data_IF_210585196094
#
_entry.id   IF_210585196094
#
_cell.length_a   1.000
_cell.length_b   1.000
_cell.length_c   1.000
_cell.angle_alpha   90.00
_cell.angle_beta   90.00
_cell.angle_gamma   90.00
#
_symmetry.space_group_name_H-M   'P 1'
#
loop_
_entity.id
_entity.type
_entity.pdbx_description
1 polymer ?
#
# COMPACT_ATOMS: atom_id res chain seq x y z
N UNK A 1 -25.18 -16.80 -20.31
CA UNK A 1 -23.49 -16.93 -20.33
C UNK A 1 -23.26 -16.11 -19.52
N UNK A 2 -22.54 -17.02 -18.51
CA UNK A 2 -21.42 -15.96 -17.09
C UNK A 2 -20.65 -15.47 -17.77
N UNK A 3 -20.16 -14.34 -17.68
CA UNK A 3 -19.50 -12.86 -18.33
C UNK A 3 -18.29 -13.63 -16.69
N UNK A 4 -17.71 -14.62 -17.08
CA UNK A 4 -16.35 -13.98 -16.35
C UNK A 4 -15.71 -12.76 -16.03
N UNK A 5 -15.95 -12.29 -14.76
CA UNK A 5 -15.04 -11.13 -14.40
C UNK A 5 -13.57 -11.53 -14.94
N UNK A 6 -13.35 -11.38 -15.77
CA UNK A 6 -11.84 -11.18 -16.35
C UNK A 6 -11.09 -10.12 -15.21
N UNK A 7 -9.99 -10.31 -14.28
CA UNK A 7 -9.15 -9.22 -13.65
C UNK A 7 -8.84 -8.15 -14.47
N UNK A 8 -9.80 -6.79 -14.47
CA UNK A 8 -9.25 -5.68 -15.55
C UNK A 8 -8.59 -4.75 -14.95
N UNK A 9 -7.02 -4.41 -15.55
CA UNK A 9 -6.00 -3.25 -14.59
C UNK A 9 -6.74 -2.09 -15.36
N UNK A 10 -6.91 -0.87 -14.59
CA UNK A 10 -7.44 0.15 -15.23
C UNK A 10 -6.05 1.49 -15.16
N UNK A 11 -6.05 1.98 -16.13
CA UNK A 11 -5.44 3.17 -15.79
C UNK A 11 -5.76 4.40 -15.34
N UNK A 12 -5.52 4.87 -14.09
CA UNK A 12 -6.55 6.09 -13.69
C UNK A 12 -5.87 7.62 -13.45
N UNK A 13 -4.63 7.23 -13.98
CA UNK A 13 -3.74 8.34 -14.17
C UNK A 13 -2.32 8.24 -14.79
N UNK A 14 -2.03 8.96 -15.55
CA UNK A 14 -1.00 9.03 -16.47
C UNK A 14 0.50 10.49 -16.53
N UNK A 15 1.06 9.90 -16.39
CA UNK A 15 1.96 11.24 -16.99
C UNK A 15 2.24 12.74 -16.02
N UNK A 16 3.03 12.07 -14.87
CA UNK A 16 2.84 13.32 -14.10
C UNK A 16 3.51 14.48 -14.36
N UNK A 17 3.31 15.21 -13.63
CA UNK A 17 4.65 16.50 -14.11
C UNK A 17 4.91 16.03 -12.58
N UNK A 18 6.28 17.30 -12.46
CA UNK A 18 7.08 17.70 -11.70
C UNK A 18 6.28 17.97 -10.53
N UNK A 19 5.54 18.74 -10.33
CA UNK A 19 4.54 19.08 -9.71
C UNK A 19 3.42 18.32 -8.90
N UNK A 20 2.97 17.38 -10.01
CA UNK A 20 1.96 16.07 -9.61
C UNK A 20 2.27 15.02 -9.18
N UNK A 21 4.11 14.92 -9.13
CA UNK A 21 4.59 13.56 -9.15
C UNK A 21 4.33 12.71 -7.62
N UNK A 22 4.38 13.98 -6.92
CA UNK A 22 4.42 13.58 -5.43
C UNK A 22 2.64 13.58 -4.63
N UNK A 23 2.12 13.55 -5.15
CA UNK A 23 0.58 13.92 -4.97
C UNK A 23 0.03 12.71 -4.17
N UNK A 24 0.08 12.42 -3.39
CA UNK A 24 0.18 10.96 -2.81
C UNK A 24 0.22 11.52 -1.06
N UNK A 25 -0.99 10.78 -0.73
CA UNK A 25 -1.41 10.62 0.97
C UNK A 25 -0.02 10.26 1.80
N UNK A 26 0.49 9.36 1.41
CA UNK A 26 1.82 9.24 2.12
C UNK A 26 2.61 9.97 2.46
N UNK A 27 2.85 11.32 1.37
CA UNK A 27 3.67 12.10 2.25
C UNK A 27 3.24 13.05 2.50
N UNK A 28 2.47 13.39 3.68
CA UNK A 28 1.84 14.09 4.56
C UNK A 28 3.18 13.91 5.59
N UNK A 29 3.42 15.46 5.97
CA UNK A 29 4.43 15.28 6.69
C UNK A 29 5.61 15.14 6.67
N UNK A 30 6.18 15.02 5.77
CA UNK A 30 7.39 14.65 4.49
C UNK A 30 7.94 16.01 4.70
N UNK A 31 9.43 16.23 4.77
CA UNK A 31 9.96 17.59 4.82
C UNK A 31 10.84 17.74 3.25
N UNK A 32 10.93 18.67 2.78
CA UNK A 32 12.45 19.20 1.63
C UNK A 32 13.80 18.37 2.38
N UNK A 33 14.18 18.15 0.85
CA UNK A 33 15.12 18.05 1.19
C UNK A 33 16.58 19.66 1.26
N UNK A 34 17.24 19.55 2.02
CA UNK A 34 17.71 20.80 2.44
C UNK A 34 19.18 21.18 1.55
N UNK A 35 19.35 22.30 0.95
CA UNK A 35 20.97 22.41 0.07
C UNK A 35 22.05 22.00 0.80
N UNK A 36 21.81 21.60 1.63
CA UNK A 36 23.01 21.06 3.05
C UNK A 36 22.98 19.35 2.33
N UNK A 37 21.95 18.99 2.66
CA UNK A 37 21.63 17.03 2.30
C UNK A 37 22.05 16.93 0.65
N UNK A 38 21.58 17.88 0.29
CA UNK A 38 21.69 17.93 -1.69
C UNK A 38 23.39 17.81 -1.65
N UNK A 39 23.95 18.98 -1.10
CA UNK A 39 25.21 18.70 -1.28
C UNK A 39 26.21 18.36 -0.67
N UNK A 40 26.09 17.35 0.43
CA UNK A 40 26.36 16.53 1.07
C UNK A 40 26.21 14.68 0.56
N UNK A 41 25.25 14.82 -0.25
CA UNK A 41 25.13 13.70 -1.42
C UNK A 41 26.00 14.15 -2.57
N UNK A 42 26.02 15.10 -3.42
CA UNK A 42 26.78 15.45 -4.35
C UNK A 42 28.31 14.81 -4.07
N UNK A 43 28.95 15.48 -2.79
CA UNK A 43 30.15 15.65 -2.29
C UNK A 43 30.20 13.99 -2.29
N UNK A 44 29.03 12.85 -1.61
CA UNK A 44 29.20 11.86 -1.47
C UNK A 44 29.51 10.69 -2.28
N UNK A 45 28.86 11.03 -3.64
CA UNK A 45 28.73 9.90 -4.74
C UNK A 45 29.31 10.42 -5.72
N UNK A 46 30.10 11.97 -5.53
CA UNK A 46 30.64 12.76 -6.86
C UNK A 46 29.85 12.96 -8.10
N UNK A 47 28.31 13.35 -7.94
CA UNK A 47 28.14 13.81 -8.83
C UNK A 47 27.07 15.50 -8.65
N UNK A 48 26.52 15.40 -9.76
CA UNK A 48 25.42 16.42 -9.53
C UNK A 48 24.33 15.99 -10.16
N UNK A 49 23.61 16.86 -8.83
CA UNK A 49 21.85 16.56 -8.98
C UNK A 49 21.51 17.26 -9.75
N UNK A 50 20.35 16.41 -11.04
CA UNK A 50 19.71 17.42 -11.96
C UNK A 50 18.96 18.35 -11.35
N UNK A 51 18.29 18.86 -12.37
CA UNK A 51 17.46 20.34 -12.19
C UNK A 51 16.47 19.76 -11.79
N UNK A 52 15.59 18.66 -12.74
CA UNK A 52 14.32 17.89 -12.31
C UNK A 52 14.13 17.42 -11.15
N UNK A 53 15.31 16.65 -10.72
CA UNK A 53 15.16 15.71 -9.01
C UNK A 53 15.33 17.01 -8.29
N UNK A 54 16.50 17.99 -8.10
CA UNK A 54 15.78 19.13 -7.78
C UNK A 54 14.41 19.78 -7.42
N UNK A 55 13.94 19.54 -8.15
CA UNK A 55 12.72 20.18 -8.24
C UNK A 55 11.64 19.36 -7.14
N UNK A 56 11.98 18.13 -7.67
CA UNK A 56 11.25 17.25 -7.25
C UNK A 56 11.98 17.16 -5.66
N UNK A 57 13.08 16.91 -5.15
CA UNK A 57 13.38 16.87 -3.89
C UNK A 57 13.43 18.44 -2.81
N UNK A 58 13.32 19.02 -3.73
CA UNK A 58 12.50 20.60 -2.97
C UNK A 58 10.93 20.26 -2.32
N UNK A 59 10.85 19.39 -2.30
CA UNK A 59 9.07 19.35 -2.11
C UNK A 59 9.14 18.11 -0.67
N UNK A 60 9.88 17.13 -1.38
CA UNK A 60 9.86 15.60 -0.59
C UNK A 60 11.55 15.47 -0.76
N UNK A 61 12.07 15.04 0.71
CA UNK A 61 13.57 14.30 0.53
C UNK A 61 12.79 12.43 0.41
N UNK A 62 12.91 12.29 -0.76
CA UNK A 62 12.09 11.07 -1.48
C UNK A 62 10.60 10.91 -0.47
N UNK A 63 10.10 9.52 -1.22
CA UNK A 63 8.41 9.30 -0.80
C UNK A 63 7.94 8.36 -1.29
N UNK A 64 6.78 8.58 -1.45
CA UNK A 64 5.80 7.19 -2.23
C UNK A 64 5.60 8.28 -3.10
N UNK A 65 4.96 7.27 -4.96
CA UNK A 65 4.77 8.03 -5.24
C UNK A 65 3.67 7.02 -5.86
N UNK A 66 2.35 7.57 -6.46
CA UNK A 66 1.29 6.89 -6.95
C UNK A 66 1.23 6.49 -8.42
N UNK A 67 2.24 7.46 -9.26
CA UNK A 67 2.43 7.06 -10.76
C UNK A 67 3.45 6.47 -11.08
N UNK A 68 3.65 5.21 -10.62
CA UNK A 68 5.18 4.37 -10.42
C UNK A 68 5.02 2.91 -11.60
N UNK A 69 4.21 2.86 -12.08
CA UNK A 69 4.22 1.39 -12.96
C UNK A 69 4.31 2.32 -14.79
N UNK A 70 4.79 1.11 -15.74
CA UNK A 70 4.77 1.38 -16.70
C UNK A 70 4.31 0.36 -17.50
N UNK A 71 4.13 0.82 -18.88
CA UNK A 71 3.57 -0.69 -20.02
C UNK A 71 4.54 -1.86 -19.62
N UNK A 72 4.48 -2.95 -19.68
CA UNK A 72 4.88 -4.26 -19.53
C UNK A 72 5.60 -4.37 -20.71
N UNK A 73 7.26 -4.56 -20.84
CA UNK A 73 7.98 -4.23 -21.76
C UNK A 73 8.51 -5.71 -22.89
N UNK A 74 7.63 -7.33 -21.94
CA UNK A 74 7.55 -8.26 -22.48
C UNK A 74 6.06 -8.09 -23.43
N UNK A 75 5.22 -7.83 -22.69
CA UNK A 75 3.86 -8.08 -23.36
C UNK A 75 2.98 -6.62 -23.25
N UNK A 76 3.44 -5.82 -24.20
CA UNK A 76 2.63 -4.29 -24.49
C UNK A 76 0.97 -4.59 -24.60
N UNK A 77 0.42 -3.54 -24.32
CA UNK A 77 -1.00 -3.52 -23.56
C UNK A 77 -1.33 -4.56 -22.68
N UNK A 78 -0.68 -5.77 -21.71
CA UNK A 78 -1.01 -6.46 -21.01
C UNK A 78 -0.93 -5.75 -19.66
N UNK A 79 -1.67 -4.72 -18.94
CA UNK A 79 -1.73 -4.29 -17.85
C UNK A 79 -1.05 -5.21 -16.80
N UNK A 80 -1.91 -6.33 -16.94
CA UNK A 80 -1.28 -7.37 -15.55
C UNK A 80 -0.07 -7.63 -15.37
N UNK A 81 0.83 -7.50 -16.46
CA UNK A 81 2.12 -7.66 -16.55
C UNK A 81 3.04 -5.82 -16.78
N UNK A 82 2.24 -5.10 -16.44
CA UNK A 82 2.70 -3.86 -16.06
C UNK A 82 4.24 -3.92 -15.21
N UNK A 83 5.43 -2.93 -15.56
CA UNK A 83 6.51 -2.93 -15.01
C UNK A 83 5.93 -1.84 -13.85
N UNK A 84 7.14 -1.67 -12.84
CA UNK A 84 7.30 -1.59 -11.78
C UNK A 84 8.66 -0.18 -12.38
N UNK A 85 7.96 0.86 -13.04
CA UNK A 85 9.17 2.05 -13.23
C UNK A 85 10.09 2.96 -12.28
N UNK A 86 9.25 2.67 -11.29
CA UNK A 86 9.57 2.93 -9.63
C UNK A 86 9.61 2.11 -8.61
N UNK A 87 10.11 1.40 -8.31
CA UNK A 87 10.13 0.03 -7.41
C UNK A 87 9.79 0.47 -6.02
N UNK A 88 8.69 -0.59 -5.72
CA UNK A 88 8.24 -0.09 -4.82
C UNK A 88 7.31 1.40 -4.46
N UNK A 89 6.76 2.19 -5.86
CA UNK A 89 6.19 3.66 -6.10
C UNK A 89 6.71 4.03 -4.63
N UNK A 90 8.31 4.21 -4.53
CA UNK A 90 8.87 5.09 -4.01
C UNK A 90 10.12 5.54 -4.07
N UNK A 91 10.90 6.73 -4.54
CA UNK A 91 12.02 7.59 -4.38
C UNK A 91 12.49 7.07 -3.24
N UNK A 92 14.21 6.65 -3.06
CA UNK A 92 14.84 6.76 -1.65
C UNK A 92 15.35 8.34 -1.24
N UNK A 93 15.09 8.67 0.33
CA UNK A 93 15.76 9.63 0.92
C UNK A 93 17.03 9.77 0.00
N UNK A 94 17.61 10.95 0.01
CA UNK A 94 19.06 11.36 -0.08
C UNK A 94 20.33 10.45 0.73
N UNK A 95 20.05 10.35 1.66
CA UNK A 95 21.26 9.90 2.73
C UNK A 95 21.06 8.58 2.45
N UNK A 96 20.13 7.60 1.63
CA UNK A 96 19.81 6.51 1.07
C UNK A 96 20.65 6.17 -0.36
N UNK A 97 20.41 7.10 -0.87
CA UNK A 97 20.85 6.92 -2.63
C UNK A 97 22.52 6.13 -2.28
N UNK A 98 22.81 5.18 -3.42
CA UNK A 98 24.22 4.67 -3.05
C UNK A 98 24.84 4.47 -4.62
N UNK A 99 25.82 3.77 -4.78
CA UNK A 99 26.75 3.57 -6.37
C UNK A 99 26.29 2.21 -6.24
N UNK A 100 26.24 1.61 -7.41
CA UNK A 100 26.35 -0.19 -7.30
C UNK A 100 27.91 -0.53 -6.94
N UNK A 101 28.99 0.16 -7.42
CA UNK A 101 30.18 0.11 -6.53
C UNK A 101 29.93 -0.23 -5.34
N UNK A 102 29.37 0.81 -4.28
CA UNK A 102 29.19 0.94 -2.68
C UNK A 102 28.16 -0.29 -2.70
N UNK A 103 27.32 -1.13 -3.39
CA UNK A 103 26.55 -2.05 -2.94
C UNK A 103 27.08 -3.43 -3.38
N UNK A 104 28.00 -3.40 -4.41
CA UNK A 104 29.24 -4.46 -4.31
C UNK A 104 30.19 -4.84 -3.45
N UNK A 105 30.68 -3.83 -2.87
CA UNK A 105 31.42 -3.80 -1.57
C UNK A 105 30.95 -4.40 -0.55
N UNK A 106 29.56 -4.12 -0.25
CA UNK A 106 29.04 -4.99 1.04
C UNK A 106 28.09 -6.16 1.49
N UNK A 107 27.71 -6.61 0.17
CA UNK A 107 27.43 -7.67 -0.26
C UNK A 107 28.18 -9.44 -0.73
N UNK A 108 29.56 -9.12 -1.23
CA UNK A 108 30.48 -10.05 -1.02
C UNK A 108 30.31 -10.52 -3.02
N UNK A 109 29.78 -9.63 -3.32
CA UNK A 109 29.12 -10.24 -4.56
C UNK A 109 30.18 -10.48 -5.41
N UNK A 110 30.26 -11.47 -6.73
CA UNK A 110 31.18 -11.66 -7.84
C UNK A 110 31.24 -10.17 -8.73
N UNK A 111 32.72 -10.06 -9.27
CA UNK A 111 33.28 -8.74 -9.52
C UNK A 111 32.40 -8.42 -10.92
N UNK A 112 32.05 -9.67 -11.22
CA UNK A 112 31.35 -9.28 -12.71
C UNK A 112 29.50 -9.06 -12.66
N UNK A 113 28.93 -8.75 -11.44
CA UNK A 113 28.13 -8.78 -11.54
C UNK A 113 27.10 -7.52 -12.14
N UNK A 114 27.79 -6.41 -12.12
CA UNK A 114 27.52 -5.06 -12.59
C UNK A 114 27.78 -4.80 -14.34
N UNK A 115 29.05 -5.74 -14.74
CA UNK A 115 29.72 -5.48 -15.88
C UNK A 115 28.90 -5.52 -17.30
N UNK A 116 27.50 -5.93 -17.04
CA UNK A 116 26.68 -5.59 -18.43
C UNK A 116 25.83 -4.62 -18.31
N UNK A 117 26.09 -3.76 -16.68
CA UNK A 117 25.09 -2.67 -16.92
C UNK A 117 25.95 -1.42 -17.21
N UNK A 118 26.85 -0.75 -16.33
CA UNK A 118 28.17 0.23 -16.92
C UNK A 118 29.38 -0.01 -16.93
N UNK A 119 30.12 0.80 -18.05
CA UNK A 119 31.91 0.61 -17.75
C UNK A 119 32.23 0.87 -16.76
N UNK A 120 31.54 2.06 -15.64
CA UNK A 120 31.96 2.46 -14.35
C UNK A 120 31.16 2.31 -13.45
N UNK A 121 30.71 1.26 -12.71
CA UNK A 121 29.33 0.88 -11.38
C UNK A 121 29.75 2.25 -10.25
N UNK A 122 30.66 2.60 -10.64
CA UNK A 122 30.86 4.26 -9.63
C UNK A 122 29.51 5.02 -9.79
N UNK A 123 29.41 5.49 -11.41
CA UNK A 123 28.78 6.21 -12.05
C UNK A 123 27.16 5.86 -11.76
N UNK A 124 26.74 4.28 -11.90
CA UNK A 124 25.34 4.12 -11.24
C UNK A 124 24.74 4.01 -10.41
N UNK A 125 23.94 5.57 -10.02
CA UNK A 125 23.22 5.71 -8.85
C UNK A 125 22.32 5.28 -8.40
N UNK A 126 21.29 4.49 -7.83
CA UNK A 126 20.62 3.67 -7.31
C UNK A 126 19.96 4.90 -6.71
N UNK A 127 18.41 5.40 -6.64
CA UNK A 127 16.97 6.34 -6.29
C UNK A 127 15.70 5.92 -6.08
N UNK A 128 16.02 3.97 -6.40
CA UNK A 128 14.73 3.53 -6.13
C UNK A 128 15.11 1.93 -6.33
N UNK A 129 15.29 1.03 -5.13
CA UNK A 129 15.17 -0.36 -5.21
C UNK A 129 14.05 -1.43 -4.91
N UNK A 130 14.17 -2.41 -5.42
CA UNK A 130 12.98 -3.25 -4.70
C UNK A 130 13.90 -4.49 -4.08
N UNK A 131 13.15 -5.50 -3.43
CA UNK A 131 13.92 -6.58 -3.31
C UNK A 131 13.68 -7.95 -4.14
N UNK A 132 13.39 -7.34 -5.63
CA UNK A 132 13.95 -8.21 -6.65
C UNK A 132 14.69 -8.16 -7.36
N UNK A 133 15.80 -6.91 -6.76
CA UNK A 133 16.80 -6.42 -7.74
C UNK A 133 16.71 -5.45 -8.49
N UNK A 134 15.37 -5.08 -8.77
CA UNK A 134 14.78 -4.00 -9.94
C UNK A 134 15.07 -2.18 -9.45
N UNK A 135 16.04 -2.19 -10.07
CA UNK A 135 16.18 -0.59 -9.21
C UNK A 135 16.27 0.66 -10.84
N UNK A 136 16.20 1.67 -10.18
CA UNK A 136 15.88 2.72 -10.95
C UNK A 136 17.04 3.70 -10.68
N UNK A 137 17.79 3.86 -11.80
CA UNK A 137 18.97 4.44 -11.44
C UNK A 137 19.65 5.34 -12.03
N UNK A 138 20.24 6.66 -11.84
CA UNK A 138 20.81 7.32 -12.90
C UNK A 138 22.11 7.11 -13.05
N UNK A 139 22.64 7.23 -14.78
CA UNK A 139 24.06 6.69 -15.25
C UNK A 139 24.25 7.92 -15.79
N UNK A 140 25.70 8.10 -14.73
CA UNK A 140 26.54 9.86 -15.01
C UNK A 140 27.78 9.20 -16.34
N UNK A 141 27.63 7.73 -16.91
CA UNK A 141 28.91 7.54 -17.23
C UNK A 141 29.18 8.20 -18.45
N UNK A 142 28.50 9.22 -19.11
CA UNK A 142 28.13 9.84 -19.94
C UNK A 142 28.71 11.27 -19.94
N UNK A 143 28.38 12.07 -18.46
CA UNK A 143 28.69 13.37 -18.45
C UNK A 143 28.06 13.28 -17.44
N UNK A 144 27.56 14.70 -16.86
CA UNK A 144 27.16 15.87 -15.53
C UNK A 144 25.33 15.18 -15.86
N UNK A 145 25.06 14.76 -16.88
CA UNK A 145 23.57 15.14 -17.20
C UNK A 145 23.39 13.38 -16.93
N UNK A 146 22.96 12.78 -15.83
CA UNK A 146 22.51 11.31 -16.51
C UNK A 146 21.37 11.24 -17.22
N UNK A 147 21.49 9.52 -17.87
CA UNK A 147 20.12 8.60 -18.19
C UNK A 147 19.59 8.37 -17.01
N UNK A 148 18.24 8.28 -17.06
CA UNK A 148 17.46 7.21 -16.37
C UNK A 148 17.67 5.71 -16.91
N UNK A 149 18.13 5.12 -15.96
CA UNK A 149 18.01 3.60 -16.09
C UNK A 149 17.38 2.69 -15.45
N UNK A 150 16.07 1.86 -15.95
CA UNK A 150 15.90 0.76 -15.19
C UNK A 150 16.77 -0.28 -15.35
N UNK A 151 16.99 -1.08 -14.23
CA UNK A 151 17.50 -2.46 -14.35
C UNK A 151 17.01 -3.73 -13.27
N UNK A 152 17.71 -4.91 -13.68
CA UNK A 152 17.40 -5.82 -12.69
C UNK A 152 18.43 -6.29 -12.55
N UNK A 153 19.60 -5.47 -12.50
CA UNK A 153 20.97 -5.77 -11.85
C UNK A 153 21.86 -6.64 -12.62
N UNK A 154 21.65 -7.60 -13.94
CA UNK A 154 21.75 -7.84 -14.92
C UNK A 154 21.90 -7.71 -15.90
N UNK A 155 20.77 -6.83 -16.27
CA UNK A 155 20.78 -5.95 -17.71
C UNK A 155 19.85 -4.59 -17.57
N UNK A 156 19.89 -3.53 -18.57
CA UNK A 156 19.08 -2.81 -18.37
C UNK A 156 17.87 -2.70 -19.49
N UNK A 157 16.74 -2.52 -18.78
CA UNK A 157 15.30 -2.81 -18.74
C UNK A 157 14.65 -1.48 -19.39
N UNK A 158 15.14 -0.60 -19.26
CA UNK A 158 14.75 0.96 -19.72
C UNK A 158 15.62 2.09 -19.48
N UNK A 159 15.54 2.90 -20.74
CA UNK A 159 16.43 3.76 -20.45
C UNK A 159 16.04 5.10 -21.23
N UNK A 160 16.15 6.05 -20.76
CA UNK A 160 15.53 7.37 -21.05
C UNK A 160 16.33 8.71 -20.96
N UNK A 161 16.24 9.40 -21.31
CA UNK A 161 17.56 10.41 -21.52
C UNK A 161 17.45 11.47 -21.03
N UNK A 162 16.08 11.64 -20.60
CA UNK A 162 15.85 12.98 -19.50
C UNK A 162 14.60 12.63 -18.56
N UNK A 163 13.93 13.65 -17.86
CA UNK A 163 12.64 12.93 -17.35
C UNK A 163 11.29 13.05 -17.69
N UNK A 164 11.66 14.02 -18.81
CA UNK A 164 9.96 14.06 -19.78
C UNK A 164 9.75 12.62 -20.05
N UNK A 165 10.15 11.90 -21.04
CA UNK A 165 9.61 10.61 -21.47
C UNK A 165 9.65 9.86 -20.17
N UNK A 166 10.46 9.59 -19.52
CA UNK A 166 10.45 8.88 -18.00
C UNK A 166 9.05 9.11 -17.30
N UNK A 167 8.79 10.29 -16.71
CA UNK A 167 7.32 10.72 -16.77
C UNK A 167 6.08 10.30 -17.17
N UNK A 168 6.27 10.55 -18.88
CA UNK A 168 5.50 10.17 -19.85
C UNK A 168 5.00 8.60 -19.76
N UNK A 169 5.87 7.92 -19.29
CA UNK A 169 5.47 6.37 -19.64
C UNK A 169 5.06 6.06 -17.60
N UNK A 170 5.05 7.29 -16.62
CA UNK A 170 4.82 6.40 -15.74
C UNK A 170 2.95 6.61 -15.77
N UNK A 171 2.47 5.80 -15.07
CA UNK A 171 0.81 5.39 -15.03
C UNK A 171 0.71 5.01 -13.34
N UNK A 172 -0.64 5.45 -13.08
CA UNK A 172 -1.10 5.21 -11.59
C UNK A 172 -1.95 3.93 -12.72
N UNK A 173 -1.73 2.46 -12.09
CA UNK A 173 -2.54 1.26 -12.35
C UNK A 173 -3.13 0.81 -11.35
N UNK A 174 -4.24 0.76 -11.02
CA UNK A 174 -4.98 0.24 -9.89
C UNK A 174 -5.92 -0.86 -10.15
N UNK A 175 -6.05 -2.08 -9.66
CA UNK A 175 -7.04 -3.20 -10.19
C UNK A 175 -8.08 -2.45 -10.20
N UNK A 176 -9.01 -2.67 -11.51
CA UNK A 176 -10.25 -2.21 -11.63
C UNK A 176 -11.15 -3.01 -10.93
N UNK A 177 -11.74 -2.10 -9.09
CA UNK A 177 -13.29 -2.80 -9.32
C UNK A 177 -14.60 -1.36 -9.75
N UNK A 178 -15.64 -1.59 -9.33
CA UNK A 178 -16.17 -0.92 -9.64
C UNK A 178 -16.59 0.44 -8.61
N UNK A 179 -15.97 0.39 -7.28
CA UNK A 179 -16.02 1.25 -6.43
C UNK A 179 -14.75 2.24 -6.84
N UNK A 180 -13.36 1.33 -7.48
CA UNK A 180 -12.19 2.45 -7.80
C UNK A 180 -12.57 3.07 -9.00
N UNK A 181 -13.47 2.31 -9.83
CA UNK A 181 -13.68 3.59 -10.57
C UNK A 181 -14.48 4.27 -10.60
N UNK A 182 -15.28 4.28 -9.30
CA UNK A 182 -16.13 5.59 -8.93
C UNK A 182 -15.50 6.44 -7.93
N UNK A 183 -14.40 6.13 -7.49
CA UNK A 183 -13.27 6.80 -6.92
C UNK A 183 -12.73 7.89 -7.85
N UNK A 184 -12.79 7.59 -9.01
CA UNK A 184 -11.95 8.64 -10.06
C UNK A 184 -12.89 9.45 -11.08
N UNK A 185 -14.43 9.21 -10.72
CA UNK A 185 -15.22 9.23 -11.76
C UNK A 185 -16.25 10.37 -10.66
N UNK A 186 -15.53 11.70 -11.23
CA UNK A 186 -16.49 12.93 -10.54
C UNK A 186 -18.18 12.75 -10.32
N UNK A 187 -18.64 12.54 -11.02
CA UNK A 187 -20.23 11.75 -11.31
C UNK A 187 -20.31 10.83 -10.63
N UNK A 188 -19.39 10.10 -10.13
CA UNK A 188 -19.88 8.87 -9.32
C UNK A 188 -20.75 9.46 -7.40
N UNK A 189 -21.59 8.61 -7.76
CA UNK A 189 -22.31 8.97 -6.31
C UNK A 189 -22.90 8.06 -5.39
N UNK A 190 -22.09 7.94 -3.96
CA UNK A 190 -22.59 7.18 -3.37
C UNK A 190 -24.19 7.60 -2.18
N UNK A 191 -25.30 6.62 -2.67
CA UNK A 191 -26.48 6.70 -1.72
C UNK A 191 -26.06 6.23 -0.94
N UNK A 192 -26.24 6.59 0.58
CA UNK A 192 -25.83 6.06 1.99
C UNK A 192 -27.15 7.03 2.67
N UNK A 193 -27.06 6.16 3.40
CA UNK A 193 -28.27 5.94 4.63
C UNK A 193 -27.14 6.56 5.75
N UNK A 194 -27.93 7.61 6.50
CA UNK A 194 -27.45 8.69 7.56
C UNK A 194 -27.14 7.96 8.72
N UNK A 195 -27.96 6.51 9.39
CA UNK A 195 -28.05 5.99 10.73
C UNK A 195 -26.86 5.22 10.73
N UNK A 196 -26.06 5.05 11.48
CA UNK A 196 -24.79 3.81 11.69
C UNK A 196 -25.48 2.80 12.07
N UNK A 197 -24.96 1.85 12.27
CA UNK A 197 -24.55 0.24 12.93
C UNK A 197 -25.41 0.55 14.54
N UNK A 198 -26.07 -0.41 14.92
CA UNK A 198 -26.57 -0.45 16.20
C UNK A 198 -26.16 -2.22 16.15
N UNK A 199 -25.95 -2.77 17.86
CA UNK A 199 -25.70 -3.71 17.84
C UNK A 199 -26.65 -5.19 17.20
N UNK A 200 -27.38 -4.94 16.78
CA UNK A 200 -28.85 -5.13 16.39
C UNK A 200 -29.38 -5.32 15.08
N UNK A 201 -28.53 -4.28 14.25
CA UNK A 201 -28.50 -4.14 12.72
C UNK A 201 -27.21 -4.32 11.90
N UNK A 202 -26.32 -4.32 12.90
CA UNK A 202 -24.93 -4.83 12.33
C UNK A 202 -24.49 -5.81 11.18
N UNK A 203 -25.29 -7.30 11.84
CA UNK A 203 -24.60 -8.28 11.35
C UNK A 203 -26.20 -8.49 10.49
N UNK A 204 -25.87 -7.71 8.86
CA UNK A 204 -27.12 -7.41 7.66
C UNK A 204 -26.40 -7.97 7.27
N UNK A 205 -26.85 -8.93 5.70
CA UNK A 205 -26.37 -9.24 4.61
C UNK A 205 -26.96 -10.19 4.04
N UNK A 206 -27.07 -10.99 2.91
CA UNK A 206 -27.36 -11.60 1.98
C UNK A 206 -26.75 -13.24 2.24
N UNK A 207 -25.66 -13.09 3.28
CA UNK A 207 -25.18 -15.12 3.93
C UNK A 207 -24.58 -15.80 2.76
N UNK A 208 -23.80 -14.90 1.63
CA UNK A 208 -23.21 -15.50 0.77
C UNK A 208 -22.15 -16.63 0.77
N UNK A 209 -21.34 -16.83 2.19
CA UNK A 209 -20.68 -17.82 2.30
C UNK A 209 -21.12 -18.85 3.69
N UNK A 210 -21.49 -20.15 3.21
CA UNK A 210 -21.79 -20.79 4.10
C UNK A 210 -21.35 -21.10 5.43
N UNK A 211 -19.79 -21.06 5.42
CA UNK A 211 -19.29 -20.68 7.09
C UNK A 211 -19.58 -20.24 7.59
N UNK A 212 -20.38 -20.86 8.63
CA UNK A 212 -20.75 -20.28 9.80
C UNK A 212 -21.00 -18.61 10.16
N UNK A 213 -22.22 -18.26 9.13
CA UNK A 213 -22.73 -17.38 9.85
C UNK A 213 -23.74 -17.72 11.37
N UNK A 214 -23.01 -17.39 12.56
CA UNK A 214 -23.12 -18.59 13.07
C UNK A 214 -23.32 -17.89 14.43
N UNK A 215 -24.18 -18.74 15.46
CA UNK A 215 -24.69 -18.34 16.74
C UNK A 215 -23.90 -17.38 17.43
N UNK A 216 -24.90 -16.80 18.61
CA UNK A 216 -23.75 -15.83 19.09
C UNK A 216 -22.83 -16.83 19.83
N UNK A 217 -21.38 -15.82 19.82
CA UNK A 217 -20.08 -16.53 20.33
C UNK A 217 -20.69 -16.15 21.76
N UNK A 218 -20.59 -17.81 22.33
CA UNK A 218 -20.24 -17.84 24.35
C UNK A 218 -18.71 -17.31 24.78
N UNK A 219 -19.21 -16.87 25.85
CA UNK A 219 -18.33 -15.99 26.62
C UNK A 219 -16.65 -16.64 26.65
N UNK A 220 -16.62 -17.61 26.50
CA UNK A 220 -15.57 -18.80 26.88
C UNK A 220 -14.87 -19.23 25.67
N UNK A 221 -15.27 -18.92 24.14
CA UNK A 221 -15.37 -18.53 22.79
C UNK A 221 -14.48 -17.29 22.74
N UNK A 222 -14.94 -16.30 23.39
CA UNK A 222 -13.92 -14.53 23.04
C UNK A 222 -12.50 -14.99 23.86
N UNK A 223 -13.04 -15.16 25.55
CA UNK A 223 -11.80 -15.53 26.16
C UNK A 223 -10.71 -16.36 25.16
N UNK A 224 -11.02 -17.59 24.82
CA UNK A 224 -10.38 -18.34 24.14
C UNK A 224 -9.41 -17.72 22.71
N UNK A 225 -10.27 -16.73 22.34
CA UNK A 225 -9.83 -15.83 21.02
C UNK A 225 -8.93 -14.92 21.64
N UNK A 226 -9.00 -13.98 22.38
CA UNK A 226 -8.48 -13.19 23.36
C UNK A 226 -7.03 -13.80 23.93
N UNK A 227 -7.27 -15.02 24.14
CA UNK A 227 -5.59 -15.95 25.08
C UNK A 227 -4.90 -15.94 23.67
N UNK A 228 -5.54 -16.64 22.42
CA UNK A 228 -4.67 -16.84 21.50
C UNK A 228 -4.44 -16.08 20.88
N UNK A 229 -5.10 -15.14 20.60
CA UNK A 229 -4.25 -13.66 20.06
C UNK A 229 -3.41 -12.57 20.26
N UNK A 230 -3.38 -13.19 22.53
CA UNK A 230 -2.41 -12.39 22.89
C UNK A 230 -3.28 -11.06 23.48
N UNK A 231 -4.30 -10.74 23.01
CA UNK A 231 -4.79 -9.44 22.90
C UNK A 231 -5.91 -9.09 24.01
N UNK A 232 -6.49 -8.21 24.49
CA UNK A 232 -8.05 -7.90 24.86
C UNK A 232 -9.01 -7.00 23.51
N UNK A 233 -10.03 -7.73 22.75
CA UNK A 233 -10.86 -7.33 22.05
C UNK A 233 -11.66 -6.20 22.48
N UNK A 234 -12.07 -5.25 21.79
CA UNK A 234 -12.49 -4.15 22.03
C UNK A 234 -13.92 -4.51 22.57
N UNK A 235 -14.58 -3.78 23.77
CA UNK A 235 -15.65 -4.02 24.70
C UNK A 235 -16.62 -3.89 23.26
N UNK A 236 -17.29 -3.17 22.51
CA UNK A 236 -18.35 -3.24 21.37
C UNK A 236 -17.75 -4.49 20.56
N UNK A 237 -16.65 -4.60 19.93
CA UNK A 237 -16.57 -5.73 19.23
C UNK A 237 -16.96 -7.12 20.21
N UNK A 238 -16.82 -7.51 21.42
CA UNK A 238 -17.23 -8.31 22.17
C UNK A 238 -18.69 -8.45 22.28
N UNK A 239 -19.04 -7.22 22.33
CA UNK A 239 -20.91 -7.60 22.02
C UNK A 239 -21.52 -7.69 20.94
N UNK A 240 -20.90 -7.17 20.12
CA UNK A 240 -20.96 -7.92 18.77
C UNK A 240 -20.88 -9.24 18.45
N UNK A 241 -19.94 -9.58 18.59
CA UNK A 241 -19.63 -11.34 19.05
C UNK A 241 -20.97 -11.93 19.59
N UNK A 242 -20.94 -11.36 20.60
CA UNK A 242 -21.86 -12.35 21.46
C UNK A 242 -23.30 -12.06 20.80
N UNK A 243 -23.49 -11.57 19.86
CA UNK A 243 -24.81 -11.44 18.81
C UNK A 243 -24.48 -12.42 17.68
N UNK A 244 -23.30 -12.52 17.54
CA UNK A 244 -23.15 -13.71 16.10
C UNK A 244 -21.68 -13.54 15.95
N UNK A 245 -21.05 -14.89 15.79
CA UNK A 245 -19.96 -15.07 15.40
C UNK A 245 -19.03 -14.79 14.05
N UNK A 246 -19.07 -13.43 13.86
CA UNK A 246 -19.17 -12.92 12.50
C UNK A 246 -19.82 -13.30 11.56
N UNK A 247 -19.85 -12.81 10.26
CA UNK A 247 -20.52 -13.00 9.33
C UNK A 247 -20.43 -11.27 8.65
N UNK A 248 -21.69 -11.50 7.65
CA UNK A 248 -21.80 -10.57 7.13
C UNK A 248 -22.44 -9.07 7.33
N UNK A 249 -21.81 -7.79 7.25
CA UNK A 249 -22.85 -6.77 7.21
C UNK A 249 -22.91 -5.78 5.59
N UNK A 250 -24.24 -4.77 5.91
CA UNK A 250 -24.19 -4.38 4.71
C UNK A 250 -23.15 -2.16 5.65
N UNK A 251 -22.72 -2.57 6.31
CA UNK A 251 -22.25 -1.59 7.21
C UNK A 251 -20.37 -1.10 6.91
N UNK A 252 -20.62 -0.92 5.39
CA UNK A 252 -19.13 -0.91 5.27
C UNK A 252 -18.32 0.47 4.65
N UNK A 253 -19.21 1.48 4.44
CA UNK A 253 -19.06 2.65 4.17
C UNK A 253 -18.22 3.78 5.35
N UNK A 254 -16.99 4.22 5.12
CA UNK A 254 -16.68 5.21 6.65
C UNK A 254 -16.32 7.01 5.51
N UNK A 255 -16.28 7.80 6.14
CA UNK A 255 -16.16 8.89 5.68
C UNK A 255 -14.99 9.07 5.54
N UNK A 256 -13.90 9.90 4.75
CA UNK A 256 -12.92 10.17 4.73
C UNK A 256 -12.90 11.86 5.36
N UNK A 257 -13.69 12.15 5.31
CA UNK A 257 -13.72 13.35 6.33
C UNK A 257 -15.21 14.14 6.78
N UNK A 258 -14.98 14.92 7.82
CA UNK A 258 -15.95 15.13 8.86
C UNK A 258 -17.42 15.33 8.24
N UNK A 259 -17.23 16.35 7.07
CA UNK A 259 -18.34 16.58 6.73
C UNK A 259 -18.51 15.62 4.65
N UNK A 260 -19.05 14.69 4.59
CA UNK A 260 -18.24 13.89 3.50
C UNK A 260 -19.45 14.11 2.52
N UNK A 261 -19.34 14.18 1.48
CA UNK A 261 -20.79 14.75 0.10
C UNK A 261 -21.27 13.32 -0.04
N UNK A 262 -22.21 13.89 -1.17
CA UNK A 262 -22.38 13.26 -2.40
C UNK A 262 -21.30 11.94 -2.66
N UNK A 263 -20.26 12.74 -3.19
CA UNK A 263 -19.51 12.16 -4.06
C UNK A 263 -18.61 11.07 -3.56
N UNK A 264 -18.51 9.57 -4.08
CA UNK A 264 -17.69 8.52 -3.93
C UNK A 264 -16.61 9.01 -3.57
N UNK A 265 -15.45 10.05 -3.62
CA UNK A 265 -14.11 9.76 -3.59
C UNK A 265 -13.38 10.70 -2.46
N UNK A 266 -14.76 10.37 -1.06
CA UNK A 266 -15.24 10.92 -0.12
C UNK A 266 -15.26 10.38 0.97
N UNK A 267 -15.47 8.62 0.37
CA UNK A 267 -15.95 7.50 1.72
C UNK A 267 -14.96 6.21 0.94
N UNK A 268 -14.93 5.84 2.44
CA UNK A 268 -14.22 4.58 1.81
C UNK A 268 -14.68 3.25 2.06
N UNK A 269 -14.82 2.28 1.05
CA UNK A 269 -15.28 0.48 1.72
C UNK A 269 -14.19 -0.12 2.56
N UNK A 270 -14.38 -0.08 3.77
CA UNK A 270 -13.65 -0.28 4.87
C UNK A 270 -13.52 -1.54 5.72
N UNK A 271 -14.38 -2.64 4.66
CA UNK A 271 -15.19 -3.93 5.79
C UNK A 271 -14.76 -4.61 3.95
N UNK A 272 -13.76 -5.20 3.95
CA UNK A 272 -13.58 -6.23 2.84
C UNK A 272 -14.53 -7.64 2.96
N UNK A 273 -15.25 -7.52 1.91
CA UNK A 273 -16.04 -8.67 1.15
C UNK A 273 -17.32 -8.43 2.09
N UNK A 274 -17.91 -7.43 2.54
CA UNK A 274 -18.61 -6.81 3.76
C UNK A 274 -18.61 -8.12 4.59
N UNK A 275 -18.06 -8.74 5.18
CA UNK A 275 -17.77 -10.07 5.76
C UNK A 275 -16.57 -9.32 7.41
N UNK A 276 -17.17 -10.16 8.48
CA UNK A 276 -15.84 -9.88 9.77
C UNK A 276 -15.85 -11.27 9.76
N UNK A 277 -14.37 -11.81 10.03
CA UNK A 277 -14.14 -13.46 10.34
C UNK A 277 -14.60 -13.69 11.57
N UNK A 278 -14.99 -14.97 11.92
CA UNK A 278 -15.42 -15.36 13.20
C UNK A 278 -13.98 -15.58 14.41
N UNK A 279 -14.51 -15.71 15.40
CA UNK A 279 -13.09 -15.31 16.37
C UNK A 279 -12.37 -16.46 16.51
N UNK A 280 -12.82 -18.11 15.79
CA UNK A 280 -11.87 -18.74 15.43
C UNK A 280 -10.75 -18.76 14.38
N UNK A 281 -11.40 -17.97 13.57
CA UNK A 281 -10.51 -17.51 12.40
C UNK A 281 -10.25 -16.44 12.21
N UNK A 282 -10.40 -15.05 13.20
CA UNK A 282 -9.05 -14.15 13.86
C UNK A 282 -7.79 -14.44 14.00
N UNK A 283 -7.19 -13.73 13.53
CA UNK A 283 -5.21 -14.00 13.51
C UNK A 283 -4.64 -12.86 13.40
N UNK A 284 -3.74 -12.81 13.88
CA UNK A 284 -2.26 -11.69 13.67
C UNK A 284 -2.20 -12.00 12.55
N UNK A 285 -1.43 -9.99 12.11
CA UNK A 285 -0.59 -10.12 10.84
C UNK A 285 0.76 -10.78 10.63
N UNK A 286 0.83 -11.05 11.68
CA UNK A 286 2.21 -12.34 11.99
C UNK A 286 1.79 -13.52 11.82
N UNK A 287 0.39 -13.78 11.83
CA UNK A 287 -0.09 -15.45 11.33
C UNK A 287 -0.34 -15.19 10.30
N UNK A 288 -0.98 -14.29 9.57
CA UNK A 288 -1.15 -14.22 8.41
C UNK A 288 0.08 -13.95 7.48
N UNK A 289 0.85 -13.51 7.83
CA UNK A 289 2.10 -13.90 7.23
C UNK A 289 2.91 -15.12 6.92
N UNK A 290 2.89 -15.26 7.84
CA UNK A 290 3.02 -17.21 8.38
C UNK A 290 2.30 -17.87 6.79
N UNK A 291 1.64 -17.32 6.29
CA UNK A 291 0.81 -18.96 5.78
C UNK A 291 1.41 -18.54 4.21
N UNK A 292 2.17 -17.27 3.87
CA UNK A 292 2.67 -17.32 2.32
C UNK A 292 4.11 -17.60 2.77
N UNK A 293 4.66 -18.20 3.47
CA UNK A 293 6.34 -18.36 3.84
C UNK A 293 7.38 -18.63 2.66
N UNK A 294 6.58 -19.84 1.82
CA UNK A 294 6.85 -20.14 0.59
C UNK A 294 7.17 -18.81 -0.80
N UNK A 295 6.93 -17.65 -0.35
CA UNK A 295 6.32 -16.25 -1.40
C UNK A 295 7.32 -15.26 -0.67
N UNK A 296 8.63 -14.73 -1.53
CA UNK A 296 9.51 -13.40 -0.26
C UNK A 296 8.38 -12.59 -0.70
N UNK A 297 7.05 -12.17 -0.47
CA UNK A 297 6.54 -11.02 -1.27
C UNK A 297 5.54 -10.04 0.39
N UNK A 298 4.96 -11.45 1.22
CA UNK A 298 4.57 -10.85 2.56
C UNK A 298 5.60 -11.28 3.90
N UNK A 299 6.82 -11.80 3.66
CA UNK A 299 7.80 -12.18 4.52
C UNK A 299 8.75 -11.28 4.52
N UNK A 300 9.17 -10.24 3.49
CA UNK A 300 9.77 -9.03 3.66
C UNK A 300 8.95 -8.23 4.59
N UNK A 301 7.79 -8.07 4.07
CA UNK A 301 6.70 -7.41 5.12
C UNK A 301 6.81 -7.23 6.17
N UNK A 302 6.79 -8.58 6.51
CA UNK A 302 6.36 -8.58 8.09
C UNK A 302 7.65 -8.28 8.72
N UNK A 303 8.82 -8.21 7.86
CA UNK A 303 9.99 -8.05 8.76
C UNK A 303 9.79 -6.67 8.94
N UNK A 304 9.78 -5.62 8.05
CA UNK A 304 9.41 -4.35 7.91
C UNK A 304 8.97 -3.46 8.92
N UNK A 305 7.62 -3.88 9.10
CA UNK A 305 7.03 -3.49 10.14
C UNK A 305 7.39 -3.91 11.82
N UNK A 306 7.85 -3.18 12.88
CA UNK A 306 7.84 -3.49 14.30
C UNK A 306 6.17 -3.72 14.73
N UNK A 307 6.31 -5.08 15.42
CA UNK A 307 5.10 -5.71 16.35
C UNK A 307 4.09 -5.93 15.20
N UNK A 308 4.54 -6.59 14.30
CA UNK A 308 3.04 -7.35 13.43
C UNK A 308 2.55 -8.34 14.10
N UNK A 309 2.66 -9.08 15.33
CA UNK A 309 1.81 -9.74 16.56
C UNK A 309 1.41 -8.92 17.36
N UNK A 310 1.63 -7.52 16.93
CA UNK A 310 0.14 -6.93 17.85
C UNK A 310 -1.00 -6.27 16.75
N UNK A 311 -1.18 -6.72 15.79
CA UNK A 311 -2.19 -6.32 14.60
C UNK A 311 -3.05 -7.26 14.32
N UNK A 312 -4.67 -7.49 14.82
CA UNK A 312 -5.20 -8.29 14.52
C UNK A 312 -5.95 -8.07 13.47
N UNK A 313 -6.46 -9.15 12.88
CA UNK A 313 -6.98 -9.05 11.09
C UNK A 313 -8.14 -9.40 11.70
N UNK A 314 -9.78 -8.40 10.88
CA UNK A 314 -10.59 -8.86 11.58
C UNK A 314 -11.31 -9.17 10.09
N UNK A 315 -11.27 -8.62 9.17
CA UNK A 315 -11.48 -9.05 7.59
C UNK A 315 -10.66 -8.41 6.39
N UNK A 316 -10.51 -9.54 5.83
CA UNK A 316 -9.37 -9.52 4.33
C UNK A 316 -10.38 -9.64 3.31
N UNK A 317 -9.53 -9.11 2.23
CA UNK A 317 -10.11 -10.20 0.73
C UNK A 317 -8.51 -9.73 -0.12
N UNK A 318 -8.08 -11.50 0.22
CA UNK A 318 -6.98 -12.05 -0.15
C UNK A 318 -5.74 -10.84 1.11
N UNK A 319 -4.61 -10.48 0.23
CA UNK A 319 -3.24 -9.59 1.16
C UNK A 319 -3.60 -8.15 0.89
N UNK A 320 -4.43 -7.99 -0.01
CA UNK A 320 -4.83 -6.33 -0.87
C UNK A 320 -5.44 -5.74 0.39
N UNK A 321 -6.14 -5.96 0.70
CA UNK A 321 -7.28 -5.23 1.74
C UNK A 321 -6.95 -5.81 3.06
N UNK A 322 -7.54 -5.02 4.02
CA UNK A 322 -7.03 -5.65 5.36
C UNK A 322 -7.88 -4.56 6.28
N UNK A 323 -8.96 -5.20 7.37
CA UNK A 323 -9.23 -3.86 8.42
C UNK A 323 -9.18 -4.99 9.26
N UNK A 324 -7.96 -3.89 10.34
CA UNK A 324 -7.12 -4.77 11.32
C UNK A 324 -7.85 -3.66 12.93
N UNK A 325 -7.65 -4.15 13.60
CA UNK A 325 -7.37 -3.98 15.10
C UNK A 325 -5.76 -3.63 15.21
N UNK A 326 -5.08 -2.62 15.94
CA UNK A 326 -3.55 -1.81 15.40
C UNK A 326 -3.27 -1.76 17.52
N UNK A 327 -3.28 -2.33 17.60
CA UNK A 327 -3.32 -2.32 19.09
C UNK A 327 -0.92 -2.09 19.64
N UNK A 328 -0.66 -2.17 18.66
CA UNK A 328 1.41 -1.42 18.17
C UNK A 328 1.31 -0.49 19.45
N UNK A 329 0.78 1.16 19.63
CA UNK A 329 0.70 2.53 20.30
C UNK A 329 0.60 2.03 21.34
N UNK A 330 -0.19 1.29 21.77
CA UNK A 330 -1.11 1.27 23.25
C UNK A 330 -0.75 0.02 23.86
N UNK A 331 -0.79 -1.07 23.43
CA UNK A 331 -0.54 -2.31 23.85
C UNK A 331 -1.55 -3.09 24.10
N UNK A 332 -1.67 -4.67 24.31
CA UNK A 332 -2.63 -5.91 23.98
C UNK A 332 -3.83 -5.41 24.91
N UNK A 333 -3.45 -4.85 26.00
CA UNK A 333 -4.76 -5.10 27.09
C UNK A 333 -5.72 -3.66 27.10
N UNK A 334 -5.59 -2.51 26.30
CA UNK A 334 -6.15 -1.72 26.00
C UNK A 334 -6.68 -1.13 24.49
N UNK A 335 -7.28 -0.16 24.05
CA UNK A 335 -8.46 -0.52 23.05
C UNK A 335 -7.40 0.34 22.51
N UNK A 336 -7.43 -0.58 20.82
CA UNK A 336 -6.51 -0.67 19.52
C UNK A 336 -6.93 0.25 18.74
N UNK A 337 -6.28 1.37 17.99
CA UNK A 337 -6.78 1.90 17.26
C UNK A 337 -7.24 0.80 15.77
N UNK A 338 -8.61 1.62 14.90
CA UNK A 338 -9.20 0.37 13.77
C UNK A 338 -8.20 1.01 12.51
N UNK A 339 -7.38 0.48 11.39
CA UNK A 339 -6.86 0.74 10.58
C UNK A 339 -7.78 0.19 9.68
N UNK A 340 -8.15 0.54 8.34
CA UNK A 340 -8.54 -0.26 7.32
C UNK A 340 -6.97 -0.05 6.35
N UNK A 341 -6.20 -0.99 5.43
CA UNK A 341 -4.94 -1.28 4.89
C UNK A 341 -5.26 -1.74 3.56
N UNK A 342 -4.62 -1.01 2.84
CA UNK A 342 -4.56 -1.45 1.56
C UNK A 342 -2.83 -1.61 1.29
N UNK A 343 -2.51 -3.14 1.01
CA UNK A 343 -1.58 -3.44 1.34
C UNK A 343 -0.86 -3.40 -0.58
N UNK A 344 0.41 -2.74 -1.12
CA UNK A 344 0.82 -2.39 -2.02
C UNK A 344 2.20 -2.40 -1.99
N UNK A 345 3.22 -3.24 -1.70
CA UNK A 345 4.57 -3.53 -1.00
C UNK A 345 4.73 -3.02 0.21
N UNK A 346 3.82 -2.22 0.93
CA UNK A 346 3.62 -2.09 2.06
C UNK A 346 1.98 -2.04 2.65
N UNK A 347 1.98 -1.82 4.03
CA UNK A 347 0.77 -0.89 4.20
C UNK A 347 0.13 -0.01 4.36
N UNK A 348 -0.47 0.57 3.59
CA UNK A 348 -0.89 1.92 3.43
C UNK A 348 -2.33 2.35 4.34
N UNK A 349 -1.89 2.60 5.33
CA UNK A 349 -3.80 3.01 5.83
C UNK A 349 -4.37 4.12 4.88
N UNK A 350 -5.80 3.69 4.49
CA UNK A 350 -6.57 4.52 4.23
C UNK A 350 -7.70 5.08 4.63
N UNK A 351 -7.62 4.20 5.62
CA UNK A 351 -8.58 4.85 6.91
C UNK A 351 -8.04 4.52 8.21
N UNK A 352 -8.66 5.53 8.89
CA UNK A 352 -8.02 5.01 10.95
C UNK A 352 -8.94 6.04 11.96
N UNK A 353 -9.39 4.97 12.92
CA UNK A 353 -10.27 5.45 13.92
C UNK A 353 -9.36 5.16 14.82
N UNK A 354 -9.59 5.93 15.76
CA UNK A 354 -9.49 5.74 17.32
C UNK A 354 -9.46 4.78 18.27
N UNK A 355 -10.57 4.40 17.71
CA UNK A 355 -11.13 2.98 18.60
C UNK A 355 -11.79 2.26 18.13
N UNK A 356 -12.19 1.28 18.50
CA UNK A 356 -13.59 0.50 17.43
C UNK A 356 -15.07 1.50 18.14
N UNK A 357 -15.15 2.17 19.06
CA UNK A 357 -16.50 2.92 18.91
C UNK A 357 -16.38 3.80 17.98
N UNK A 358 -15.48 4.56 17.76
CA UNK A 358 -15.37 5.58 16.72
C UNK A 358 -15.37 4.98 15.60
N UNK A 359 -14.59 3.89 14.77
CA UNK A 359 -14.80 3.05 13.69
C UNK A 359 -16.91 2.29 13.67
N UNK A 360 -17.13 2.12 14.82
CA UNK A 360 -18.39 1.33 14.72
C UNK A 360 -19.73 2.48 14.52
N UNK A 361 -19.55 3.93 14.81
CA UNK A 361 -19.84 5.02 14.81
C UNK A 361 -19.58 5.68 13.58
N UNK A 362 -18.62 5.47 12.53
CA UNK A 362 -18.40 6.24 11.43
C UNK A 362 -18.85 5.28 10.13
N UNK A 363 -19.28 4.10 10.24
CA UNK A 363 -19.58 2.85 9.51
C UNK A 363 -21.41 3.73 8.53
N UNK A 364 -21.30 3.44 7.60
CA UNK A 364 -22.83 3.36 6.59
C UNK A 364 -22.83 2.71 6.14
N UNK A 365 -24.29 2.19 5.24
CA UNK A 365 -24.55 1.59 4.48
C UNK A 365 -25.15 2.16 3.27
N UNK A 366 -24.29 1.44 2.23
CA UNK A 366 -24.41 2.91 0.72
C UNK A 366 -24.56 1.80 -0.25
N UNK A 367 -24.73 2.46 -1.35
CA UNK A 367 -24.52 1.23 -2.72
C UNK A 367 -24.39 2.76 -3.84
N UNK A 368 -23.19 2.32 -4.81
CA UNK A 368 -22.67 3.05 -5.44
C UNK A 368 -23.72 2.74 -7.07
N UNK A 369 -24.03 4.42 -7.24
CA UNK A 369 -24.97 4.61 -8.59
C UNK A 369 -24.65 4.17 -9.76
#
# INVERSE_FOLDING_TARGET
MSAGSSLQWMVYGRAPTLETFWDEELNLGRVAATDEAIAELEARLGIVLPAWLRTLYARYNGGAVRMARGESIEQPGEWLKAEWLIPRARLLPLHEWFSFAQLRAREGYRDDAYAALAADDRRLIAIAIDEHNKTLCLDYSAGSEPMIVLTDQQRRLREYDDAAPWLADLVDLQYWNPALQARHDPAATLHWRPEPPGLDTFWSGPGFWDDASGAPAPADAIAAAETRLGVRLPALLRALYRRQDGGYTRFEWAPLRRHPSSHFYDWESVVPDRYLSSLAHLRTLADVASDFQDGAELWSFARMHAHCERIVVLAMHGINWMLCLDYRERGPEHEPDVVYFEYFDELIPRYRARDFDCFFADLRQGELD
#
